data_IF_139418159449
#
_entry.id   IF_139418159449
#
_cell.length_a   1.000
_cell.length_b   1.000
_cell.length_c   1.000
_cell.angle_alpha   90.00
_cell.angle_beta   90.00
_cell.angle_gamma   90.00
#
_symmetry.space_group_name_H-M   'P 1'
#
loop_
_entity.id
_entity.type
_entity.pdbx_description
1 polymer ?
#
# COMPACT_ATOMS: atom_id res chain seq x y z
N UNK A 1 6.87 23.60 -2.39
CA UNK A 1 7.48 22.39 -2.03
C UNK A 1 6.56 21.01 -1.84
N UNK A 2 5.54 20.68 -2.74
CA UNK A 2 4.79 19.35 -2.92
C UNK A 2 5.05 17.86 -3.08
N UNK A 3 6.62 18.10 -4.05
CA UNK A 3 7.02 16.88 -4.66
C UNK A 3 7.79 15.79 -3.22
N UNK A 4 8.15 16.04 -2.43
CA UNK A 4 8.55 15.41 -1.15
C UNK A 4 8.20 14.90 -0.44
N UNK A 5 6.96 15.25 0.27
CA UNK A 5 5.59 14.45 0.76
C UNK A 5 5.12 13.33 -0.10
N UNK A 6 4.78 13.20 -1.52
CA UNK A 6 4.65 12.29 -2.30
C UNK A 6 5.53 11.08 -2.72
N UNK A 7 6.46 11.31 -2.43
CA UNK A 7 8.04 10.53 -2.31
C UNK A 7 8.37 9.64 -1.16
N UNK A 8 8.15 10.54 -0.21
CA UNK A 8 7.98 10.02 1.25
C UNK A 8 7.16 8.85 1.48
N UNK A 9 5.58 9.23 0.95
CA UNK A 9 4.72 8.30 1.07
C UNK A 9 4.53 7.47 0.09
N UNK A 10 5.34 7.19 -0.92
CA UNK A 10 5.52 5.97 -2.02
C UNK A 10 6.75 5.09 -1.38
N UNK A 11 7.56 5.47 -0.90
CA UNK A 11 8.73 4.95 -0.18
C UNK A 11 7.84 4.22 1.02
N UNK A 12 7.00 4.97 1.83
CA UNK A 12 6.66 4.43 2.86
C UNK A 12 5.74 3.08 2.55
N UNK A 13 4.76 3.44 1.54
CA UNK A 13 3.86 2.40 0.95
C UNK A 13 4.32 1.11 0.45
N UNK A 14 5.80 1.00 -0.23
CA UNK A 14 6.34 0.17 -0.73
C UNK A 14 7.39 -0.54 -0.06
N UNK A 15 7.77 0.19 1.51
CA UNK A 15 8.20 -0.87 2.36
C UNK A 15 7.28 -1.37 3.32
N UNK A 16 6.10 -1.28 2.96
CA UNK A 16 4.85 -1.55 3.94
C UNK A 16 4.71 -1.27 5.16
N UNK A 17 5.22 0.27 5.23
CA UNK A 17 5.48 0.71 6.78
C UNK A 17 4.15 1.57 6.77
N UNK A 18 3.52 2.21 5.54
CA UNK A 18 1.99 2.74 5.66
C UNK A 18 1.20 1.75 4.58
N UNK A 19 0.04 2.22 5.15
CA UNK A 19 -1.04 1.80 4.01
C UNK A 19 -1.57 2.72 2.88
N UNK A 20 -2.08 2.18 1.56
CA UNK A 20 -2.56 3.00 0.74
C UNK A 20 -3.23 4.34 1.05
N UNK A 21 -4.37 4.09 2.19
CA UNK A 21 -4.87 5.45 2.59
C UNK A 21 -3.90 5.95 3.35
N UNK A 22 -3.45 5.68 4.28
CA UNK A 22 -2.20 6.08 5.19
C UNK A 22 -0.81 7.41 4.60
N UNK A 23 -0.65 6.72 2.95
CA UNK A 23 0.25 7.06 2.72
C UNK A 23 -0.64 8.15 1.48
N UNK A 24 -1.78 8.29 1.43
CA UNK A 24 -2.48 9.09 0.39
C UNK A 24 -2.62 10.27 1.24
N UNK A 25 -2.97 10.43 2.50
CA UNK A 25 -3.13 11.27 3.51
C UNK A 25 -1.94 11.84 3.47
N UNK A 26 -0.84 11.62 3.84
CA UNK A 26 0.57 11.62 3.72
C UNK A 26 0.67 12.77 3.09
N UNK A 27 0.66 12.20 2.03
CA UNK A 27 0.53 13.16 0.07
C UNK A 27 0.02 14.45 0.36
N UNK A 28 -1.10 14.36 1.02
CA UNK A 28 -2.37 15.01 0.65
C UNK A 28 -2.92 14.88 -0.41
N UNK A 29 -3.24 14.09 -1.07
CA UNK A 29 -3.26 13.31 -2.04
C UNK A 29 -4.97 12.14 -1.79
N UNK A 30 -6.06 12.24 -2.85
CA UNK A 30 -6.91 11.01 -2.29
C UNK A 30 -5.75 9.85 -2.81
N UNK A 31 -6.73 9.01 -2.36
CA UNK A 31 -6.08 7.31 -2.52
C UNK A 31 -6.03 6.92 -4.43
N UNK A 32 -6.65 7.49 -5.23
CA UNK A 32 -6.91 7.37 -6.40
C UNK A 32 -5.61 7.78 -7.15
N UNK A 33 -5.42 9.10 -6.42
CA UNK A 33 -4.33 10.18 -7.31
C UNK A 33 -3.17 9.33 -6.50
N UNK A 34 -2.62 8.52 -5.59
CA UNK A 34 -1.50 7.94 -5.09
C UNK A 34 -1.69 6.93 -5.90
N UNK A 35 -2.24 6.04 -6.33
CA UNK A 35 -2.47 4.57 -7.37
C UNK A 35 -2.05 5.33 -8.20
N UNK A 36 -1.90 6.52 -9.12
CA UNK A 36 -2.38 6.68 -10.58
C UNK A 36 -0.77 7.21 -10.27
N UNK A 37 0.03 7.94 -9.18
CA UNK A 37 1.19 8.05 -8.90
C UNK A 37 2.26 6.73 -8.59
N UNK A 38 1.74 6.01 -8.19
CA UNK A 38 2.46 4.41 -8.20
C UNK A 38 2.61 3.49 -9.30
N UNK A 39 1.65 3.72 -10.03
CA UNK A 39 1.51 3.26 -11.48
C UNK A 39 2.45 3.88 -12.15
N UNK A 40 2.20 4.80 -12.53
CA UNK A 40 3.46 5.94 -12.96
C UNK A 40 4.81 5.59 -12.93
N UNK A 41 4.69 5.23 -11.76
CA UNK A 41 6.13 5.09 -10.95
C UNK A 41 6.69 3.13 -11.32
N UNK A 42 5.94 2.38 -11.73
CA UNK A 42 5.91 1.52 -11.67
C UNK A 42 5.98 0.44 -10.55
N UNK A 43 5.69 0.80 -9.35
CA UNK A 43 4.83 0.02 -8.21
C UNK A 43 3.64 -0.18 -8.31
N UNK A 44 3.66 -1.91 -8.27
CA UNK A 44 2.36 -2.38 -7.93
C UNK A 44 1.56 -2.05 -7.14
N UNK A 45 -0.06 -1.34 -7.07
CA UNK A 45 -0.95 -1.16 -6.12
C UNK A 45 -1.25 -3.13 -5.51
N UNK A 46 -0.49 -3.28 -4.10
CA UNK A 46 -1.20 -4.22 -3.40
C UNK A 46 -2.48 -4.09 -2.91
N UNK A 47 -3.26 -3.51 -3.51
CA UNK A 47 -5.15 -3.69 -3.44
C UNK A 47 -6.09 -4.62 -2.82
N UNK A 48 -4.72 -5.39 -2.49
CA UNK A 48 -6.01 -6.88 -2.57
C UNK A 48 -5.57 -8.06 -1.64
N UNK A 49 -4.44 -8.01 -1.17
CA UNK A 49 -3.25 -9.43 0.09
C UNK A 49 -3.75 -9.04 1.19
N UNK A 50 -4.07 -7.99 2.13
CA UNK A 50 -4.29 -8.10 3.65
C UNK A 50 -5.73 -8.28 3.90
N UNK A 51 -6.53 -8.69 2.89
CA UNK A 51 -7.63 -9.60 2.89
C UNK A 51 -7.70 -10.71 2.94
N UNK A 52 -6.06 -11.19 2.75
CA UNK A 52 -6.23 -12.87 2.35
C UNK A 52 -4.95 -13.45 3.22
N UNK A 53 -4.28 -12.64 4.01
CA UNK A 53 -3.27 -13.04 4.73
C UNK A 53 -3.37 -13.73 6.22
N UNK A 54 -4.65 -13.14 6.59
CA UNK A 54 -5.22 -13.81 8.00
C UNK A 54 -5.99 -14.84 7.87
N UNK A 55 -6.33 -15.73 6.85
CA UNK A 55 -6.41 -17.20 6.90
C UNK A 55 -5.46 -17.60 6.15
N UNK A 56 -4.24 -17.91 6.80
CA UNK A 56 -3.27 -18.82 6.62
C UNK A 56 -3.05 -19.59 7.83
N UNK A 57 -3.49 -19.69 8.73
CA UNK A 57 -3.77 -20.57 9.70
C UNK A 57 -4.26 -22.11 9.52
N UNK A 58 -4.26 -22.61 8.47
CA UNK A 58 -4.51 -24.27 8.08
C UNK A 58 -3.57 -24.97 8.96
N UNK A 59 -3.30 -25.53 10.54
CA UNK A 59 -2.93 -26.85 10.62
C UNK A 59 -4.11 -27.48 9.96
N UNK A 60 -3.88 -28.22 9.13
CA UNK A 60 -4.25 -29.57 8.58
C UNK A 60 -3.52 -31.14 9.71
N UNK A 61 -4.65 -31.30 11.05
CA UNK A 61 -4.61 -33.06 10.07
C UNK A 61 -5.62 -32.83 11.65
N UNK A 62 -6.56 -34.15 10.54
CA UNK A 62 -7.76 -35.05 11.25
C UNK A 62 -7.09 -36.45 12.42
N UNK A 63 -7.30 -36.73 13.64
CA UNK A 63 -7.42 -37.58 13.67
C UNK A 63 -8.41 -37.79 15.28
#
# INVERSE_FOLDING_TARGET
MHTHALTTAMTLYQSGTLTLSQAATRAGRSEEALVSALHQHGVEVREQEEVTAATTETPARAD
#
